data_IF_928111711170
#
_entry.id   IF_928111711170
#
_cell.length_a   1.000
_cell.length_b   1.000
_cell.length_c   1.000
_cell.angle_alpha   90.00
_cell.angle_beta   90.00
_cell.angle_gamma   90.00
#
_symmetry.space_group_name_H-M   'P 1'
#
loop_
_entity.id
_entity.type
_entity.pdbx_description
1 polymer ?
#
# COMPACT_ATOMS: atom_id res chain seq x y z
N UNK A 1 14.30 -22.32 -21.79
CA UNK A 1 14.52 -20.43 -20.99
C UNK A 1 12.66 -20.22 -21.65
N UNK A 2 12.04 -20.49 -20.36
CA UNK A 2 10.58 -19.80 -20.43
C UNK A 2 10.97 -18.31 -20.39
N UNK A 3 10.51 -17.50 -21.23
CA UNK A 3 10.60 -16.31 -21.91
C UNK A 3 9.49 -15.47 -21.18
N UNK A 4 9.84 -14.74 -20.50
CA UNK A 4 8.72 -14.03 -19.27
C UNK A 4 7.67 -13.75 -19.80
N UNK A 5 6.31 -13.92 -20.14
CA UNK A 5 5.53 -13.54 -20.72
C UNK A 5 5.36 -11.95 -20.72
N UNK A 6 5.41 -11.16 -21.49
CA UNK A 6 4.87 -9.47 -21.38
C UNK A 6 3.94 -9.15 -21.37
N UNK A 7 3.22 -8.72 -20.04
CA UNK A 7 1.84 -8.57 -20.09
C UNK A 7 2.02 -7.14 -20.80
N UNK A 8 0.62 -6.99 -21.41
CA UNK A 8 0.04 -5.43 -21.90
C UNK A 8 -1.09 -4.98 -21.21
N UNK A 9 -1.58 -4.10 -20.73
CA UNK A 9 -3.01 -3.59 -20.62
C UNK A 9 -4.06 -5.01 -20.56
N UNK A 10 -4.08 -5.11 -21.95
CA UNK A 10 -5.20 -5.91 -22.61
C UNK A 10 -5.29 -7.58 -22.40
N UNK A 11 -4.07 -8.06 -21.60
CA UNK A 11 -3.99 -9.15 -21.48
C UNK A 11 -4.04 -9.26 -20.17
N UNK A 12 -3.83 -8.37 -19.15
CA UNK A 12 -4.14 -8.26 -17.81
C UNK A 12 -5.73 -8.51 -18.09
N UNK A 13 -6.57 -7.66 -18.65
CA UNK A 13 -8.17 -7.69 -18.84
C UNK A 13 -8.32 -9.06 -18.55
N UNK A 14 -8.12 -9.73 -19.67
CA UNK A 14 -7.88 -11.48 -19.91
C UNK A 14 -8.02 -12.00 -18.70
N UNK A 15 -6.93 -11.77 -18.33
CA UNK A 15 -6.40 -12.58 -16.78
C UNK A 15 -7.91 -12.14 -16.11
N UNK A 16 -8.07 -10.75 -16.11
CA UNK A 16 -9.14 -10.71 -14.94
C UNK A 16 -10.36 -11.37 -15.17
N UNK A 17 -10.96 -10.98 -16.45
CA UNK A 17 -12.01 -11.32 -16.88
C UNK A 17 -12.32 -12.97 -16.55
N UNK A 18 -11.38 -13.76 -16.56
CA UNK A 18 -11.27 -15.33 -16.16
C UNK A 18 -11.18 -15.21 -14.80
N UNK A 19 -10.60 -14.47 -13.55
CA UNK A 19 -10.69 -14.40 -12.42
C UNK A 19 -9.13 -14.92 -12.05
N UNK A 20 -8.50 -15.06 -12.90
CA UNK A 20 -6.90 -15.80 -13.34
C UNK A 20 -5.82 -15.52 -12.14
N UNK A 21 -5.06 -15.81 -11.39
CA UNK A 21 -3.96 -15.44 -10.95
C UNK A 21 -3.27 -15.08 -11.53
N UNK A 22 -2.65 -13.75 -10.87
CA UNK A 22 -1.37 -13.32 -11.57
C UNK A 22 -0.15 -13.34 -11.27
N UNK A 23 0.04 -14.33 -10.19
CA UNK A 23 1.10 -14.80 -9.03
C UNK A 23 2.64 -14.43 -9.79
N UNK A 24 3.20 -13.23 -9.12
CA UNK A 24 4.66 -13.61 -9.35
C UNK A 24 4.97 -12.71 -10.60
N UNK A 25 3.92 -12.25 -11.45
CA UNK A 25 3.61 -11.87 -12.45
C UNK A 25 4.55 -9.92 -12.93
N UNK A 26 5.28 -9.93 -13.51
CA UNK A 26 5.98 -8.18 -13.80
C UNK A 26 4.78 -7.38 -15.11
N UNK A 27 3.74 -6.50 -14.02
CA UNK A 27 2.83 -6.07 -14.49
C UNK A 27 3.73 -4.02 -14.31
N UNK A 28 4.73 -4.12 -13.97
CA UNK A 28 5.32 -2.50 -13.72
C UNK A 28 4.92 -1.90 -15.14
N UNK A 29 5.28 -0.46 -14.75
CA UNK A 29 4.92 0.65 -15.81
C UNK A 29 3.60 0.43 -16.74
N UNK A 30 2.55 -0.35 -16.29
CA UNK A 30 1.38 -0.47 -17.11
C UNK A 30 0.88 0.79 -16.58
N UNK A 31 -0.20 1.12 -17.67
CA UNK A 31 -0.95 1.86 -17.27
C UNK A 31 -2.53 0.74 -17.01
N UNK A 32 -2.71 0.61 -15.15
CA UNK A 32 -3.90 -0.35 -15.13
C UNK A 32 -5.24 0.09 -13.85
N UNK A 33 -4.86 1.47 -14.79
CA UNK A 33 -6.24 2.60 -14.10
C UNK A 33 -7.55 1.85 -13.74
N UNK A 34 -8.22 2.00 -13.13
CA UNK A 34 -9.57 1.94 -13.30
C UNK A 34 -9.99 0.65 -13.66
N UNK A 35 -8.95 -0.58 -12.83
CA UNK A 35 -9.16 -2.11 -13.05
C UNK A 35 -9.56 -2.84 -12.09
N UNK A 36 -10.71 -3.81 -12.60
CA UNK A 36 -10.95 -4.42 -10.98
C UNK A 36 -10.19 -5.65 -10.74
N UNK A 37 -9.60 -5.59 -9.63
CA UNK A 37 -8.57 -6.76 -9.21
C UNK A 37 -9.09 -7.42 -7.93
N UNK A 38 -10.46 -7.05 -7.73
CA UNK A 38 -11.43 -8.21 -6.30
C UNK A 38 -10.71 -9.57 -6.40
N UNK A 39 -10.55 -9.81 -5.05
CA UNK A 39 -10.54 -10.98 -4.92
C UNK A 39 -9.32 -11.96 -6.21
N UNK A 40 -8.86 -11.34 -6.63
CA UNK A 40 -7.20 -11.74 -7.75
C UNK A 40 -6.35 -12.61 -6.58
N UNK A 41 -5.82 -13.50 -6.46
CA UNK A 41 -4.52 -13.78 -6.22
C UNK A 41 -2.94 -12.89 -7.24
N UNK A 42 -2.66 -11.85 -6.26
CA UNK A 42 -2.07 -11.30 -6.59
C UNK A 42 -0.39 -11.08 -6.01
N UNK A 43 0.20 -12.43 -5.19
CA UNK A 43 1.10 -12.80 -4.63
C UNK A 43 2.65 -12.79 -5.30
N UNK A 44 3.59 -11.62 -5.09
CA UNK A 44 4.78 -11.41 -5.22
C UNK A 44 4.41 -10.59 -6.77
N UNK A 45 3.27 -10.09 -7.25
CA UNK A 45 3.32 -9.31 -8.37
C UNK A 45 4.25 -7.66 -8.48
N UNK A 46 4.38 -7.57 -9.59
CA UNK A 46 5.15 -6.02 -9.54
C UNK A 46 4.27 -5.48 -10.42
N UNK A 47 3.99 -4.37 -9.89
CA UNK A 47 2.97 -3.06 -10.35
C UNK A 47 3.98 -1.68 -10.36
N UNK A 48 5.23 -2.24 -9.84
CA UNK A 48 6.23 -0.72 -9.67
C UNK A 48 5.78 0.19 -10.80
N UNK A 49 5.50 1.34 -10.44
CA UNK A 49 5.52 2.28 -11.22
C UNK A 49 4.26 2.70 -12.25
N UNK A 50 3.36 1.40 -12.42
CA UNK A 50 1.87 1.12 -12.54
C UNK A 50 1.24 2.68 -12.14
N UNK A 51 0.46 3.12 -13.41
CA UNK A 51 -0.56 4.06 -13.21
C UNK A 51 -2.34 2.65 -12.54
N UNK A 52 -1.99 3.06 -11.27
CA UNK A 52 -2.96 2.17 -11.02
C UNK A 52 -4.28 2.92 -10.23
N UNK A 53 -4.55 4.04 -10.85
CA UNK A 53 -5.54 4.77 -10.19
C UNK A 53 -6.79 4.46 -10.40
N UNK A 54 -7.56 4.79 -9.45
CA UNK A 54 -9.30 3.95 -9.32
C UNK A 54 -9.47 3.55 -9.09
N UNK A 55 -8.40 2.14 -9.54
CA UNK A 55 -8.46 0.43 -9.28
C UNK A 55 -8.83 -0.03 -7.96
N UNK A 56 -9.33 -1.01 -8.01
CA UNK A 56 -10.48 -2.12 -7.04
C UNK A 56 -9.56 -3.48 -6.90
N UNK A 57 -9.61 -3.15 -5.14
CA UNK A 57 -8.39 -4.42 -4.99
C UNK A 57 -8.98 -5.23 -3.90
N UNK A 58 -10.76 -5.53 -3.44
CA UNK A 58 -11.06 -5.37 -2.68
C UNK A 58 -11.03 -7.29 -2.42
N UNK A 59 -10.59 -7.48 -1.04
CA UNK A 59 -10.08 -9.13 -0.88
C UNK A 59 -8.93 -9.64 -1.46
N UNK A 60 -8.83 -8.53 -2.47
CA UNK A 60 -7.46 -9.82 -3.15
C UNK A 60 -6.12 -9.66 -1.95
N UNK A 61 -5.59 -10.46 -2.46
CA UNK A 61 -3.72 -11.45 -1.97
C UNK A 61 -2.78 -10.99 -2.32
N UNK A 62 -2.46 -9.39 -2.25
CA UNK A 62 -1.12 -8.94 -2.59
C UNK A 62 0.08 -9.14 -1.65
N UNK A 63 0.30 -9.91 -1.08
CA UNK A 63 1.28 -10.24 -0.11
C UNK A 63 2.32 -10.43 -0.57
N UNK A 64 3.39 -9.60 -0.01
CA UNK A 64 4.78 -9.80 -0.95
C UNK A 64 4.90 -8.82 -2.32
N UNK A 65 3.61 -8.28 -2.59
CA UNK A 65 3.91 -7.43 -4.13
C UNK A 65 4.56 -6.45 -4.14
N UNK A 66 5.02 -5.83 -5.64
CA UNK A 66 6.25 -4.77 -5.54
C UNK A 66 5.23 -3.77 -6.03
N UNK A 67 4.93 -2.89 -5.52
CA UNK A 67 4.21 -1.82 -5.63
C UNK A 67 4.72 0.02 -5.36
N UNK A 68 6.44 -0.30 -5.90
CA UNK A 68 7.13 0.38 -5.63
C UNK A 68 6.56 1.91 -6.61
N UNK A 69 6.52 3.28 -5.86
CA UNK A 69 6.58 4.43 -7.57
C UNK A 69 5.13 4.28 -7.77
N UNK A 70 4.42 3.09 -7.58
CA UNK A 70 2.53 3.17 -8.05
C UNK A 70 1.83 4.58 -7.87
N UNK A 71 0.89 4.78 -8.54
CA UNK A 71 0.04 5.64 -8.44
C UNK A 71 -0.95 4.54 -7.75
N UNK A 72 -1.45 4.85 -6.55
CA UNK A 72 -2.76 4.34 -6.09
C UNK A 72 -3.59 5.33 -5.57
N UNK A 73 -3.72 6.15 -6.29
CA UNK A 73 -5.21 7.56 -5.74
C UNK A 73 -6.12 7.16 -5.90
N UNK A 74 -6.73 7.36 -4.68
CA UNK A 74 -8.30 6.85 -4.55
C UNK A 74 -8.39 4.80 -4.98
N UNK A 75 -7.58 4.21 -4.60
CA UNK A 75 -7.81 3.26 -4.90
C UNK A 75 -8.54 2.26 -3.87
N UNK A 76 -9.40 1.20 -4.02
CA UNK A 76 -9.95 0.33 -2.75
C UNK A 76 -9.21 -0.93 -2.59
N UNK A 77 -9.04 -0.94 -0.98
CA UNK A 77 -8.12 -1.82 -0.53
C UNK A 77 -8.86 -2.47 0.14
N UNK A 78 -9.88 -2.28 0.67
CA UNK A 78 -10.68 -2.89 1.39
C UNK A 78 -10.72 -4.70 2.03
N UNK A 79 -9.98 -5.09 3.19
CA UNK A 79 -10.16 -5.96 2.81
C UNK A 79 -9.36 -7.13 2.69
N UNK A 80 -8.05 -6.88 1.72
CA UNK A 80 -7.13 -7.42 1.18
C UNK A 80 -6.00 -7.19 2.00
N UNK A 81 -5.16 -8.76 1.53
CA UNK A 81 -4.07 -8.98 2.00
C UNK A 81 -2.81 -8.20 1.19
N UNK A 82 -2.41 -7.38 2.54
CA UNK A 82 -1.38 -6.02 1.90
C UNK A 82 0.25 -6.97 2.97
N UNK A 83 0.15 -8.14 3.51
CA UNK A 83 1.33 -8.55 4.22
C UNK A 83 2.59 -8.51 3.59
N UNK A 84 4.06 -7.52 4.17
CA UNK A 84 5.21 -7.51 3.31
C UNK A 84 4.70 -6.80 2.24
N UNK A 85 3.93 -6.23 1.88
CA UNK A 85 3.83 -5.38 0.66
C UNK A 85 5.05 -4.27 0.30
N UNK A 86 5.44 -4.02 -0.71
CA UNK A 86 6.35 -2.50 -0.82
C UNK A 86 5.50 -1.52 -1.26
N UNK A 87 5.64 -0.73 -0.74
CA UNK A 87 4.71 0.37 -1.06
C UNK A 87 5.61 1.86 -0.95
N UNK A 88 6.73 1.49 -1.16
CA UNK A 88 8.16 2.45 -1.08
C UNK A 88 7.61 3.67 -2.13
N UNK A 89 7.66 5.55 -2.00
CA UNK A 89 7.44 6.16 -2.50
C UNK A 89 6.21 5.59 -3.59
N UNK A 90 5.20 5.37 -2.98
CA UNK A 90 3.67 5.59 -3.74
C UNK A 90 2.83 6.98 -3.13
N UNK A 91 2.07 7.47 -4.28
CA UNK A 91 0.98 8.29 -3.94
C UNK A 91 0.05 7.71 -3.33
N UNK A 92 -0.85 7.97 -2.38
CA UNK A 92 -1.59 6.77 -1.89
C UNK A 92 -2.91 8.23 -1.35
N UNK A 93 -3.44 9.08 -2.43
CA UNK A 93 -4.33 10.31 -1.58
C UNK A 93 -5.78 9.53 -1.79
N UNK A 94 -6.52 9.34 -0.97
CA UNK A 94 -7.94 9.05 -0.63
C UNK A 94 -8.19 7.63 -0.92
N UNK A 95 -6.99 6.80 -0.55
CA UNK A 95 -6.78 5.00 -0.73
C UNK A 95 -7.88 4.69 0.46
N UNK A 96 -8.66 3.16 0.17
CA UNK A 96 -9.74 3.36 1.29
C UNK A 96 -8.66 1.79 1.53
N UNK A 97 -8.08 1.14 2.68
CA UNK A 97 -7.47 0.42 3.23
C UNK A 97 -8.45 -0.24 4.67
N UNK A 98 -9.22 -0.07 4.89
CA UNK A 98 -10.22 -0.42 5.96
C UNK A 98 -9.79 -1.54 5.75
N UNK A 99 -10.11 -2.61 7.12
CA UNK A 99 -9.66 -3.87 7.63
C UNK A 99 -8.76 -4.83 6.76
N UNK A 100 -8.33 -3.75 6.18
CA UNK A 100 -6.73 -4.38 5.31
C UNK A 100 -5.92 -4.53 6.15
N UNK A 101 -4.74 -5.70 5.44
CA UNK A 101 -4.16 -6.78 6.28
C UNK A 101 -2.80 -5.77 5.87
N UNK A 102 -1.92 -4.72 6.72
CA UNK A 102 -0.52 -4.39 6.22
C UNK A 102 0.27 -4.80 7.29
N UNK A 103 0.19 -6.15 7.84
CA UNK A 103 1.60 -6.55 8.75
C UNK A 103 2.83 -6.51 7.98
N UNK A 104 3.74 -5.82 8.99
CA UNK A 104 5.22 -6.05 7.70
C UNK A 104 5.34 -4.86 6.18
N UNK A 105 4.24 -4.39 6.23
CA UNK A 105 4.49 -3.69 4.87
C UNK A 105 5.29 -2.53 5.07
N UNK A 106 5.91 -2.24 3.65
CA UNK A 106 6.59 -0.88 4.16
C UNK A 106 5.73 0.25 3.23
N UNK A 107 5.72 1.46 3.72
CA UNK A 107 5.20 2.77 3.03
C UNK A 107 6.76 3.79 3.56
N UNK A 108 7.98 3.02 3.89
CA UNK A 108 8.95 4.14 4.08
C UNK A 108 8.88 5.46 3.53
N UNK A 109 9.13 6.49 3.44
CA UNK A 109 9.80 7.85 2.74
C UNK A 109 11.23 7.40 2.61
N UNK A 110 11.89 8.71 1.48
CA UNK A 110 13.25 8.19 0.99
C UNK A 110 13.96 9.04 2.31
N UNK A 111 14.92 8.51 2.45
CA UNK A 111 16.23 9.41 3.49
C UNK A 111 16.57 10.80 2.95
N UNK A 112 16.44 11.74 3.92
CA UNK A 112 16.60 13.02 3.33
C UNK A 112 18.51 12.94 2.28
N UNK A 113 18.33 14.02 1.70
CA UNK A 113 19.40 13.59 0.36
C UNK A 113 19.52 12.68 -0.33
N UNK A 114 18.54 11.54 -0.46
CA UNK A 114 18.62 10.71 -1.56
C UNK A 114 18.01 11.51 -2.93
N UNK A 115 17.46 12.20 -2.76
CA UNK A 115 16.58 12.90 -4.56
C UNK A 115 15.27 11.89 -5.01
N UNK A 116 15.13 11.10 -4.11
CA UNK A 116 13.60 9.94 -4.26
C UNK A 116 12.96 10.52 -3.61
N UNK A 117 11.97 10.30 -4.70
CA UNK A 117 10.26 10.92 -3.83
C UNK A 117 10.05 10.08 -2.90
N UNK A 118 9.26 10.83 -1.58
CA UNK A 118 8.66 10.43 -0.44
C UNK A 118 7.58 9.60 -0.80
N UNK A 119 7.18 8.68 -0.01
CA UNK A 119 5.71 8.15 0.51
C UNK A 119 4.42 8.69 0.70
N UNK A 120 3.48 9.65 0.24
CA UNK A 120 2.35 10.30 0.39
C UNK A 120 1.27 9.57 0.49
N UNK A 121 0.81 9.37 2.06
CA UNK A 121 -0.58 8.92 2.11
C UNK A 121 -1.42 9.75 2.35
N UNK A 122 -2.35 10.75 2.10
CA UNK A 122 -3.31 11.52 2.05
C UNK A 122 -4.14 11.17 1.76
N UNK A 123 -5.39 11.85 3.01
CA UNK A 123 -6.52 11.62 3.25
C UNK A 123 -6.85 9.65 3.01
N UNK A 124 -5.77 8.85 3.37
CA UNK A 124 -6.64 7.71 3.55
C UNK A 124 -7.01 6.85 4.74
N UNK A 125 -8.12 6.08 4.51
CA UNK A 125 -8.61 5.36 5.69
C UNK A 125 -8.11 3.62 5.97
N UNK A 126 -7.75 3.92 6.95
CA UNK A 126 -6.74 2.63 7.68
C UNK A 126 -7.63 2.04 8.89
N UNK A 127 -9.19 2.81 8.75
CA UNK A 127 -9.63 2.13 9.92
C UNK A 127 -9.91 0.35 9.91
N UNK A 128 -9.40 0.03 11.62
CA UNK A 128 -9.83 -1.40 11.77
C UNK A 128 -8.57 -2.01 11.04
N UNK A 129 -7.69 -1.70 10.48
CA UNK A 129 -6.36 -2.32 9.67
C UNK A 129 -5.79 -3.27 10.75
N UNK A 130 -5.26 -3.86 10.27
CA UNK A 130 -3.96 -4.75 10.75
C UNK A 130 -2.51 -3.96 9.85
N UNK A 131 -1.91 -3.20 10.89
CA UNK A 131 -0.75 -2.91 10.67
C UNK A 131 0.53 -2.88 11.40
N UNK A 132 0.48 -3.94 12.15
CA UNK A 132 1.97 -4.47 12.91
C UNK A 132 2.97 -4.41 12.26
N UNK A 133 3.60 -3.94 13.00
CA UNK A 133 5.66 -4.09 11.91
C UNK A 133 5.30 -3.15 10.90
N UNK A 134 4.23 -2.59 10.63
CA UNK A 134 4.44 -1.82 8.72
C UNK A 134 5.10 -0.10 9.27
N UNK A 135 6.04 -0.29 8.38
CA UNK A 135 7.05 1.46 8.49
C UNK A 135 6.51 1.94 7.81
N UNK A 136 6.30 2.86 8.45
CA UNK A 136 6.04 4.27 7.73
C UNK A 136 7.40 5.48 7.77
N UNK A 137 8.02 5.36 8.60
CA UNK A 137 9.69 5.67 8.76
C UNK A 137 9.63 6.93 8.20
N UNK A 138 9.62 8.47 7.96
CA UNK A 138 9.70 9.52 6.84
C UNK A 138 8.50 9.68 6.11
N UNK A 139 7.56 8.51 6.42
CA UNK A 139 6.73 9.03 5.61
C UNK A 139 5.45 10.14 5.53
N UNK A 140 4.93 11.24 4.50
CA UNK A 140 4.11 11.60 4.80
C UNK A 140 2.70 11.65 5.19
N UNK A 141 2.16 11.29 6.19
CA UNK A 141 0.96 11.10 6.62
C UNK A 141 -0.22 12.30 6.83
N UNK A 142 -0.94 12.79 5.95
CA UNK A 142 -1.67 13.76 6.22
C UNK A 142 -3.24 13.77 6.28
N UNK A 143 -3.68 13.96 6.89
CA UNK A 143 -5.35 13.69 7.08
C UNK A 143 -5.54 12.16 7.04
N UNK A 144 -4.96 11.37 7.66
CA UNK A 144 -4.58 9.94 7.78
C UNK A 144 -5.94 9.19 8.62
N UNK A 145 -6.89 8.18 8.53
CA UNK A 145 -7.78 7.76 9.67
C UNK A 145 -7.42 6.61 9.92
N UNK A 146 -6.53 6.43 10.83
CA UNK A 146 -6.19 5.05 11.38
C UNK A 146 -6.98 4.51 12.79
N UNK A 147 -7.84 5.40 13.34
CA UNK A 147 -9.31 4.83 14.09
C UNK A 147 -8.87 3.20 13.74
N UNK A 148 -8.92 2.83 14.80
CA UNK A 148 -9.07 1.17 15.66
C UNK A 148 -8.32 0.31 14.77
N UNK A 149 -7.37 0.81 14.23
CA UNK A 149 -5.86 0.09 13.69
C UNK A 149 -5.23 -0.69 14.30
N UNK A 150 -4.51 -1.97 14.52
CA UNK A 150 -3.57 -2.10 15.41
C UNK A 150 -2.16 -2.07 14.53
N UNK A 151 -1.50 -1.00 15.65
CA UNK A 151 -0.17 -0.53 15.04
C UNK A 151 1.20 -1.17 15.66
N UNK A 152 0.78 -1.88 16.55
CA UNK A 152 1.62 -2.52 17.37
C UNK A 152 3.21 -3.02 16.54
N UNK A 153 4.27 -1.97 16.97
CA UNK A 153 5.74 -2.47 16.40
C UNK A 153 6.17 -1.60 15.34
N UNK A 154 4.73 -1.22 15.11
CA UNK A 154 4.90 0.37 13.53
C UNK A 154 6.41 1.06 13.79
N UNK A 155 6.43 1.56 12.96
CA UNK A 155 7.96 2.66 12.97
C UNK A 155 7.44 3.84 12.51
N UNK A 156 7.26 4.80 12.84
CA UNK A 156 6.97 6.09 12.63
C UNK A 156 7.73 6.93 12.97
N UNK A 157 8.79 6.64 12.55
CA UNK A 157 10.51 7.68 13.06
C UNK A 157 10.07 8.59 11.66
N UNK A 158 10.39 9.88 12.01
CA UNK A 158 10.71 11.27 11.35
C UNK A 158 9.26 11.40 10.18
N UNK A 159 7.65 10.62 10.78
CA UNK A 159 6.92 10.70 9.96
C UNK A 159 5.46 11.96 10.12
N UNK A 160 5.49 12.75 9.26
CA UNK A 160 4.60 13.74 9.36
C UNK A 160 3.05 13.06 9.24
N UNK A 161 2.42 13.45 10.69
CA UNK A 161 1.35 12.47 11.41
C UNK A 161 0.21 13.64 11.16
N UNK A 162 -0.22 15.01 10.42
CA UNK A 162 -0.31 16.14 11.06
C UNK A 162 -1.95 15.99 10.25
N UNK A 163 -2.83 16.23 11.16
CA UNK A 163 -4.69 15.76 11.26
C UNK A 163 -4.64 14.00 11.23
N UNK A 164 -3.87 13.32 11.60
CA UNK A 164 -3.86 12.00 11.96
C UNK A 164 -5.06 11.71 12.95
N UNK A 165 -6.32 10.38 12.81
CA UNK A 165 -7.00 10.35 13.93
C UNK A 165 -6.50 8.96 14.40
N UNK A 166 -6.19 8.68 15.96
CA UNK A 166 -5.44 7.28 16.11
C UNK A 166 -6.35 6.87 17.15
N UNK A 167 -8.26 7.14 16.95
CA UNK A 167 -9.12 6.67 18.45
C UNK A 167 -9.05 5.08 17.81
N UNK A 168 -9.12 4.68 19.05
CA UNK A 168 -8.72 3.51 19.73
C UNK A 168 -7.93 2.59 19.31
N UNK A 169 -6.77 3.21 18.33
CA UNK A 169 -5.74 2.28 17.95
C UNK A 169 -4.85 2.11 18.89
N UNK A 170 -4.40 0.79 18.15
CA UNK A 170 -3.33 -0.22 19.40
C UNK A 170 -1.92 0.11 19.01
N UNK A 171 -1.41 0.75 19.64
CA UNK A 171 0.07 1.45 19.62
C UNK A 171 1.02 1.45 20.86
N UNK A 172 2.02 1.13 20.85
CA UNK A 172 3.33 1.02 21.73
C UNK A 172 3.63 2.57 22.03
N UNK A 173 2.82 2.99 23.32
CA UNK A 173 3.20 4.35 23.46
C UNK A 173 4.37 4.79 23.57
N UNK A 174 5.42 4.17 23.95
CA UNK A 174 7.21 4.60 24.29
C UNK A 174 7.97 4.36 23.27
N UNK A 175 7.56 3.36 22.31
CA UNK A 175 7.73 3.72 20.62
C UNK A 175 7.77 4.58 19.94
N UNK A 176 6.00 5.02 20.07
CA UNK A 176 5.44 6.01 19.12
C UNK A 176 5.77 7.49 19.46
N UNK A 177 5.99 7.77 21.09
CA UNK A 177 6.11 9.00 21.29
C UNK A 177 7.20 9.45 20.81
N UNK A 178 8.49 8.65 21.00
CA UNK A 178 9.69 9.09 20.20
C UNK A 178 10.14 9.46 19.20
N UNK A 179 9.10 8.41 18.31
CA UNK A 179 9.01 8.50 17.11
C UNK A 179 8.31 9.93 16.43
N UNK A 180 7.52 10.48 16.89
CA UNK A 180 6.94 11.65 16.51
C UNK A 180 7.05 12.58 17.26
N UNK A 181 8.59 12.98 17.83
CA UNK A 181 9.01 14.12 18.37
C UNK A 181 7.78 14.93 19.24
N UNK A 182 6.66 14.44 20.16
CA UNK A 182 5.98 15.06 20.98
C UNK A 182 6.82 15.07 22.53
#
# INVERSE_FOLDING_TARGET
MNESVKFSRELVLDYLSKAKPLTGQNLSNLDLSNLDFSYIVLRSVNFSYSNLHNSIFVGSDLSRAYMRGANLNSCDFRKSNLFRTNLTVTEMKNVNLSHANLQGANLSGAASNSGQSTSRVIGANLQGAVARYANFERAIMERVNLNNTDLRGANFFETNMTRVSLQGSKYDIDAFDKSINV
#
